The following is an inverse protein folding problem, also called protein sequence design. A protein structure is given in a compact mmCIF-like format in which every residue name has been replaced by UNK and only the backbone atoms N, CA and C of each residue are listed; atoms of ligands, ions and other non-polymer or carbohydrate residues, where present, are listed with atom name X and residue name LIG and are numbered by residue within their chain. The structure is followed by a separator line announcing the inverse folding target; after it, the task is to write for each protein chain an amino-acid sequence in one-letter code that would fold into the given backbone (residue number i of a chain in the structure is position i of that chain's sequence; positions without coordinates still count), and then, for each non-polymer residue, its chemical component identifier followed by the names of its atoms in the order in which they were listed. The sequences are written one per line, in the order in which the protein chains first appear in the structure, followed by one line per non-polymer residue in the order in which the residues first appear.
data_IF_431530531876
#
_entry.id   IF_431530531876
#
_cell.length_a   1.000
_cell.length_b   1.000
_cell.length_c   1.000
_cell.angle_alpha   90.00
_cell.angle_beta   90.00
_cell.angle_gamma   90.00
#
_symmetry.space_group_name_H-M   'P 1'
#
loop_
_entity.id
_entity.type
_entity.pdbx_description
1 polymer ?
#
# COMPACT_ATOMS: atom_id res chain seq x y z
N UNK A 1 41.66 17.92 44.79
CA UNK A 1 41.71 18.39 43.12
C UNK A 1 40.90 17.72 42.10
N UNK A 2 41.76 16.24 41.59
CA UNK A 2 41.68 15.54 40.67
C UNK A 2 40.39 14.66 40.25
N UNK A 3 39.45 14.10 41.49
CA UNK A 3 38.33 13.43 41.68
C UNK A 3 37.41 14.56 41.12
N UNK A 4 37.32 15.37 41.26
CA UNK A 4 35.35 16.30 40.97
C UNK A 4 35.68 16.74 39.26
N UNK A 5 36.85 17.08 38.20
CA UNK A 5 37.01 17.37 36.83
C UNK A 5 36.23 16.08 36.63
N UNK A 6 36.54 15.02 36.90
CA UNK A 6 36.04 13.83 36.33
C UNK A 6 34.45 13.74 36.55
N UNK A 7 34.04 13.40 37.45
CA UNK A 7 32.14 13.98 37.68
C UNK A 7 31.55 14.92 36.79
N UNK A 8 32.41 16.02 36.36
CA UNK A 8 31.87 17.10 35.60
C UNK A 8 31.98 16.94 34.08
N UNK A 9 32.69 15.91 33.59
CA UNK A 9 33.03 15.47 32.30
C UNK A 9 32.07 14.49 32.54
N UNK A 10 31.55 13.25 33.14
CA UNK A 10 30.81 12.45 32.67
C UNK A 10 29.03 12.61 33.46
N UNK A 11 29.39 13.96 33.27
CA UNK A 11 27.55 14.96 33.35
C UNK A 11 27.14 15.54 32.01
N UNK A 12 28.39 16.08 31.17
CA UNK A 12 27.86 16.82 30.31
C UNK A 12 27.98 15.74 29.15
N UNK A 13 28.91 14.09 29.61
CA UNK A 13 28.51 13.55 28.22
C UNK A 13 26.81 12.68 28.15
N UNK A 14 26.54 12.72 29.81
CA UNK A 14 24.86 12.47 30.07
C UNK A 14 23.75 13.20 29.38
N UNK A 15 24.29 14.31 29.78
CA UNK A 15 23.38 15.18 29.41
C UNK A 15 23.06 15.74 27.08
N UNK A 16 24.34 15.14 26.62
CA UNK A 16 24.90 15.19 25.48
C UNK A 16 23.53 14.57 24.65
N UNK A 17 23.42 13.20 25.25
CA UNK A 17 22.59 12.03 24.43
C UNK A 17 20.75 12.24 25.24
N UNK A 18 20.50 13.58 25.37
CA UNK A 18 18.79 13.90 25.62
C UNK A 18 18.23 14.47 24.45
N UNK A 19 18.96 14.92 23.36
CA UNK A 19 18.51 16.26 22.51
C UNK A 19 18.90 15.01 21.27
N UNK A 20 18.37 13.82 21.02
CA UNK A 20 17.88 13.53 19.78
C UNK A 20 16.50 13.39 19.88
N UNK A 21 15.82 14.37 18.66
CA UNK A 21 14.64 14.69 18.84
C UNK A 21 14.18 13.18 18.35
N UNK A 22 13.11 12.92 19.87
CA UNK A 22 12.27 11.79 19.53
C UNK A 22 11.48 12.48 18.69
N UNK A 23 11.58 11.81 17.07
CA UNK A 23 11.15 12.34 15.82
C UNK A 23 9.41 12.02 16.63
N UNK A 24 8.64 13.52 16.69
CA UNK A 24 7.74 12.97 17.02
C UNK A 24 6.99 11.49 16.52
N UNK A 25 6.14 10.88 17.87
CA UNK A 25 5.55 9.83 16.79
C UNK A 25 4.50 10.04 15.55
N UNK A 26 4.23 10.39 14.78
CA UNK A 26 3.35 11.22 14.24
C UNK A 26 2.44 10.89 14.21
N UNK A 27 1.42 11.33 14.94
CA UNK A 27 0.09 11.28 14.82
C UNK A 27 -0.26 10.62 13.69
N UNK A 28 -0.51 9.72 13.44
CA UNK A 28 -1.48 9.22 11.93
C UNK A 28 -2.40 9.98 12.04
N UNK A 29 -2.26 10.80 10.41
CA UNK A 29 -2.85 12.12 10.08
C UNK A 29 -4.09 10.81 9.32
N UNK A 30 -5.33 11.22 9.98
CA UNK A 30 -7.19 10.95 10.53
C UNK A 30 -6.71 10.15 8.43
N UNK A 31 -7.86 9.14 8.89
CA UNK A 31 -8.10 8.28 7.85
C UNK A 31 -9.08 9.23 6.94
N UNK A 32 -9.24 10.33 5.99
CA UNK A 32 -9.78 11.13 5.14
C UNK A 32 -11.30 10.09 4.60
N UNK A 33 -11.33 8.87 4.65
CA UNK A 33 -12.60 7.95 4.17
C UNK A 33 -13.88 7.78 5.38
N UNK A 34 -12.92 7.35 6.23
CA UNK A 34 -13.97 7.61 7.92
C UNK A 34 -13.13 7.63 8.59
N UNK A 35 -14.08 7.90 9.60
CA UNK A 35 -13.69 8.77 11.45
C UNK A 35 -13.15 7.19 12.06
N UNK A 36 -12.06 7.33 13.28
CA UNK A 36 -12.11 6.11 14.38
C UNK A 36 -13.79 5.66 14.89
N UNK A 37 -14.18 6.58 15.19
CA UNK A 37 -15.23 6.47 15.52
C UNK A 37 -16.82 5.81 14.76
N UNK A 38 -16.94 6.08 13.65
CA UNK A 38 -17.26 5.41 12.30
C UNK A 38 -16.52 4.07 12.37
N UNK A 39 -15.54 3.91 12.21
CA UNK A 39 -14.62 2.70 12.61
C UNK A 39 -14.80 1.46 13.42
N UNK A 40 -15.26 2.30 14.47
CA UNK A 40 -15.24 1.45 15.90
C UNK A 40 -16.88 1.24 15.71
N UNK A 41 -17.81 2.03 15.10
CA UNK A 41 -19.11 2.04 15.38
C UNK A 41 -19.54 0.49 14.52
N UNK A 42 -19.16 0.69 13.05
CA UNK A 42 -19.30 -0.64 12.40
C UNK A 42 -18.53 -1.82 12.25
N UNK A 43 -17.35 -1.62 12.87
CA UNK A 43 -16.34 -2.84 13.48
C UNK A 43 -16.05 -2.99 15.08
N UNK A 44 -17.22 -3.28 15.71
CA UNK A 44 -16.91 -3.18 17.13
C UNK A 44 -16.30 -4.10 18.00
N UNK A 45 -16.16 -5.44 17.07
CA UNK A 45 -15.21 -6.43 17.93
C UNK A 45 -13.76 -6.46 17.57
N UNK A 46 -13.41 -5.30 17.43
CA UNK A 46 -12.15 -4.85 17.37
C UNK A 46 -11.53 -3.67 17.46
N UNK A 47 -10.34 -3.28 18.47
CA UNK A 47 -10.21 -2.49 18.38
C UNK A 47 -9.13 -2.17 17.02
N UNK A 48 -9.37 -0.99 16.69
CA UNK A 48 -8.83 -0.60 15.45
C UNK A 48 -7.68 0.64 15.78
N UNK A 49 -6.35 0.18 15.24
CA UNK A 49 -5.90 1.79 15.27
C UNK A 49 -4.89 1.94 14.16
N UNK A 50 -5.14 3.40 13.80
CA UNK A 50 -4.55 3.59 12.34
C UNK A 50 -3.32 3.94 12.43
N UNK A 51 -2.03 2.84 11.89
CA UNK A 51 -0.83 2.69 11.71
C UNK A 51 -0.32 3.52 9.91
N UNK A 52 -1.35 4.21 9.07
CA UNK A 52 -1.14 4.92 7.88
C UNK A 52 -2.05 5.46 7.01
N UNK A 53 -2.68 6.80 6.84
CA UNK A 53 -3.40 7.11 5.99
C UNK A 53 -3.01 7.03 4.29
N UNK A 54 -2.04 6.43 4.16
CA UNK A 54 -1.07 6.29 2.79
C UNK A 54 -1.20 7.37 2.03
N UNK A 55 -0.69 8.27 2.80
CA UNK A 55 -0.84 9.54 2.66
C UNK A 55 -1.88 9.99 1.50
N UNK A 56 -2.93 10.09 2.29
CA UNK A 56 -4.38 10.41 1.21
C UNK A 56 -4.84 9.58 0.48
N UNK A 57 -4.37 8.17 0.18
CA UNK A 57 -4.63 7.49 -1.02
C UNK A 57 -6.07 6.31 -0.19
N UNK A 58 -5.56 5.96 0.55
CA UNK A 58 -6.29 5.17 1.71
C UNK A 58 -5.57 4.88 3.62
N UNK A 59 -6.36 3.92 4.13
CA UNK A 59 -6.01 3.71 5.41
C UNK A 59 -5.39 2.20 5.47
N UNK A 60 -4.25 2.09 6.71
CA UNK A 60 -4.04 0.93 6.62
C UNK A 60 -4.48 1.08 8.43
N UNK A 61 -5.20 -0.08 8.94
CA UNK A 61 -5.41 -0.22 10.38
C UNK A 61 -4.59 -1.48 11.01
N UNK A 62 -4.33 -1.49 12.51
CA UNK A 62 -4.07 -2.37 13.11
C UNK A 62 -5.28 -2.63 13.87
N UNK A 63 -5.73 -4.18 13.46
CA UNK A 63 -6.81 -4.35 14.95
C UNK A 63 -5.78 -5.26 16.46
N UNK A 64 -6.44 -5.25 17.29
CA UNK A 64 -5.67 -5.15 18.92
C UNK A 64 -5.15 -6.81 18.80
N UNK A 65 -6.01 -7.75 17.41
CA UNK A 65 -5.71 -8.96 17.91
C UNK A 65 -4.39 -9.36 16.65
N UNK A 66 -3.65 -8.23 16.06
CA UNK A 66 -2.41 -8.51 14.80
C UNK A 66 -3.43 -8.80 13.81
N UNK A 67 -4.94 -8.58 13.80
CA UNK A 67 -5.62 -8.17 12.30
C UNK A 67 -5.21 -6.94 11.93
N UNK A 68 -5.08 -7.07 10.24
CA UNK A 68 -4.50 -5.76 9.23
C UNK A 68 -5.61 -5.55 8.21
N UNK A 69 -6.03 -4.38 8.46
CA UNK A 69 -6.80 -3.85 7.75
C UNK A 69 -6.59 -3.08 6.50
N UNK A 70 -6.83 -3.19 5.40
CA UNK A 70 -6.18 -1.90 4.31
C UNK A 70 -7.28 -1.40 3.43
N UNK A 71 -7.57 -0.29 3.84
CA UNK A 71 -8.64 0.49 2.21
C UNK A 71 -7.44 1.26 1.60
N UNK A 72 -8.08 1.20 0.28
CA UNK A 72 -7.53 2.00 -0.89
C UNK A 72 -8.64 2.75 -2.20
N UNK A 73 -8.30 3.86 -1.98
CA UNK A 73 -9.06 4.42 -2.51
C UNK A 73 -8.25 4.67 -4.79
N UNK A 74 -8.86 4.11 -5.73
CA UNK A 74 -8.31 4.46 -6.78
C UNK A 74 -9.45 5.11 -7.55
N UNK A 75 -8.74 6.34 -8.19
CA UNK A 75 -9.15 7.25 -9.37
C UNK A 75 -8.99 7.04 -10.32
N UNK A 76 -10.16 7.31 -11.78
CA UNK A 76 -9.55 6.55 -12.78
C UNK A 76 -10.21 8.17 -13.41
N UNK A 77 -9.37 8.29 -14.84
CA UNK A 77 -9.81 9.35 -15.84
C UNK A 77 -10.83 9.71 -15.94
N UNK A 78 -11.71 8.82 -15.94
CA UNK A 78 -13.18 9.04 -16.31
C UNK A 78 -14.26 7.72 -15.78
N UNK A 79 -15.31 8.06 -15.67
CA UNK A 79 -16.16 6.27 -15.57
C UNK A 79 -16.33 5.34 -15.80
N UNK A 80 -15.83 5.47 -17.38
CA UNK A 80 -15.92 4.37 -18.21
C UNK A 80 -14.66 3.35 -18.17
N UNK A 81 -13.36 4.47 -18.07
CA UNK A 81 -12.73 3.62 -17.47
C UNK A 81 -12.09 3.06 -15.81
N UNK A 82 -12.95 3.49 -15.24
CA UNK A 82 -13.02 3.27 -13.47
C UNK A 82 -14.21 1.79 -13.95
N UNK A 83 -14.87 1.77 -14.35
CA UNK A 83 -15.79 0.41 -14.45
C UNK A 83 -14.72 -0.74 -14.70
N UNK A 84 -14.33 -0.32 -16.24
CA UNK A 84 -13.34 -1.67 -17.06
C UNK A 84 -12.11 -1.31 -16.01
N UNK A 85 -11.84 -1.26 -15.30
CA UNK A 85 -10.94 -1.55 -13.77
C UNK A 85 -11.74 -2.18 -12.76
N UNK A 86 -12.68 -1.77 -12.77
CA UNK A 86 -13.25 -2.15 -11.63
C UNK A 86 -14.05 -4.06 -11.82
N UNK A 87 -14.43 -4.15 -12.91
CA UNK A 87 -14.18 -5.56 -13.48
C UNK A 87 -13.24 -6.36 -13.51
N UNK A 88 -12.16 -5.75 -13.85
CA UNK A 88 -10.37 -6.84 -13.41
C UNK A 88 -10.37 -6.71 -11.39
N UNK A 89 -10.44 -5.68 -11.48
CA UNK A 89 -10.45 -6.04 -9.37
C UNK A 89 -11.53 -7.00 -9.08
N UNK A 90 -12.67 -7.23 -9.23
CA UNK A 90 -14.06 -8.05 -9.39
C UNK A 90 -13.41 -9.73 -10.13
N UNK A 91 -13.02 -10.07 -11.35
CA UNK A 91 -12.35 -10.75 -11.36
C UNK A 91 -11.10 -11.21 -11.22
N UNK A 92 -9.89 -10.18 -10.68
CA UNK A 92 -9.04 -11.13 -9.43
C UNK A 92 -9.47 -11.33 -8.38
N UNK A 93 -10.26 -10.66 -7.47
CA UNK A 93 -10.65 -11.19 -6.18
C UNK A 93 -11.36 -12.79 -6.54
N UNK A 94 -12.40 -12.70 -7.47
CA UNK A 94 -13.26 -13.67 -7.38
C UNK A 94 -12.38 -14.82 -7.99
N UNK A 95 -11.18 -15.06 -8.28
CA UNK A 95 -10.23 -15.92 -8.03
C UNK A 95 -9.82 -16.41 -7.18
N UNK A 96 -9.85 -16.08 -6.19
CA UNK A 96 -9.30 -16.42 -4.47
C UNK A 96 -10.22 -16.54 -3.90
N UNK A 97 -11.61 -15.93 -3.99
CA UNK A 97 -12.84 -15.87 -3.17
C UNK A 97 -14.17 -16.13 -4.13
N UNK A 98 -15.07 -16.36 -3.49
CA UNK A 98 -16.68 -16.71 -4.15
C UNK A 98 -17.28 -15.02 -3.66
N UNK A 99 -17.33 -14.51 -4.81
CA UNK A 99 -17.71 -13.08 -4.53
C UNK A 99 -19.65 -13.17 -4.89
N UNK A 100 -20.24 -12.21 -3.43
CA UNK A 100 -21.47 -11.68 -4.10
C UNK A 100 -21.48 -9.99 -4.32
N UNK A 101 -22.86 -9.99 -4.98
CA UNK A 101 -22.82 -8.63 -4.55
C UNK A 101 -23.98 -7.80 -3.39
N UNK A 102 -23.07 -6.50 -3.11
CA UNK A 102 -23.01 -5.78 -1.80
C UNK A 102 -24.01 -4.82 -1.99
N UNK A 103 -25.08 -4.62 -1.65
CA UNK A 103 -25.90 -3.75 -2.08
C UNK A 103 -25.80 -2.25 -0.86
N UNK A 104 -26.14 -1.23 -1.66
CA UNK A 104 -25.93 0.86 -0.93
C UNK A 104 -24.56 0.72 -0.83
N UNK A 105 -23.84 0.07 -1.35
CA UNK A 105 -22.48 0.82 -1.98
C UNK A 105 -21.91 1.05 -3.40
N UNK A 106 -21.67 2.31 -3.38
CA UNK A 106 -21.20 2.99 -4.53
C UNK A 106 -22.79 2.77 -5.38
N UNK A 107 -22.27 2.77 -6.90
CA UNK A 107 -22.81 2.22 -8.36
C UNK A 107 -23.06 0.78 -8.28
N UNK A 108 -21.85 0.18 -7.68
CA UNK A 108 -21.69 -1.18 -7.98
C UNK A 108 -21.14 -1.75 -6.84
N UNK A 109 -21.47 -2.49 -5.64
CA UNK A 109 -19.91 -3.18 -4.80
C UNK A 109 -20.02 -4.89 -5.24
N UNK A 110 -19.38 -5.54 -4.74
CA UNK A 110 -18.67 -7.25 -4.63
C UNK A 110 -18.07 -7.03 -3.11
N UNK A 111 -18.50 -8.30 -2.71
CA UNK A 111 -17.41 -9.18 -1.15
C UNK A 111 -17.89 -10.23 -1.41
N UNK A 112 -16.45 -10.68 -0.70
CA UNK A 112 -16.45 -12.26 -0.01
C UNK A 112 -15.53 -12.49 0.41
N UNK A 113 -14.96 -13.73 0.84
CA UNK A 113 -14.00 -14.32 1.91
C UNK A 113 -13.72 -15.55 1.42
N UNK A 114 -12.06 -15.24 1.46
CA UNK A 114 -11.28 -16.84 1.50
C UNK A 114 -12.07 -17.94 1.53
N UNK A 115 -11.70 -18.79 1.08
CA UNK A 115 -12.06 -20.46 1.47
C UNK A 115 -11.36 -20.58 3.28
N UNK A 116 -12.45 -21.72 3.80
CA UNK A 116 -11.81 -22.01 5.23
C UNK A 116 -10.46 -22.62 5.24
N UNK A 117 -9.58 -23.47 4.18
CA UNK A 117 -8.23 -23.57 4.22
C UNK A 117 -7.52 -22.83 3.11
N UNK A 118 -7.79 -21.66 3.03
CA UNK A 118 -6.85 -20.81 2.54
C UNK A 118 -5.80 -20.37 3.00
N UNK A 119 -4.56 -20.92 2.38
CA UNK A 119 -3.34 -20.17 3.02
C UNK A 119 -3.45 -18.84 3.66
N UNK A 120 -3.99 -17.85 2.90
CA UNK A 120 -4.09 -16.63 3.69
C UNK A 120 -5.55 -16.10 4.00
N UNK A 121 -5.75 -15.82 4.90
CA UNK A 121 -7.52 -15.78 5.13
C UNK A 121 -7.74 -14.36 4.73
N UNK A 122 -8.72 -13.63 4.24
CA UNK A 122 -9.28 -12.59 3.82
C UNK A 122 -10.15 -12.34 3.56
N UNK A 123 -11.04 -11.27 4.20
CA UNK A 123 -12.60 -10.45 4.01
C UNK A 123 -12.44 -9.59 3.14
N UNK A 124 -12.78 -9.01 1.59
CA UNK A 124 -12.75 -8.41 1.13
C UNK A 124 -14.19 -7.44 0.46
N UNK A 125 -14.38 -6.40 0.27
CA UNK A 125 -15.04 -5.55 -0.31
C UNK A 125 -14.33 -4.50 -1.61
N UNK A 126 -14.74 -4.60 -2.98
CA UNK A 126 -14.72 -3.49 -3.60
C UNK A 126 -16.24 -2.86 -4.23
N UNK A 127 -15.97 -1.42 -4.32
CA UNK A 127 -17.16 -0.71 -4.76
C UNK A 127 -17.23 0.33 -6.05
N UNK A 128 -17.28 0.18 -6.66
CA UNK A 128 -17.56 1.67 -8.02
C UNK A 128 -18.18 2.64 -7.42
N UNK A 129 -17.95 4.08 -7.57
CA UNK A 129 -18.46 5.27 -7.52
C UNK A 129 -18.12 5.80 -8.52
N UNK A 130 -18.86 6.41 -9.57
CA UNK A 130 -18.21 7.19 -10.06
C UNK A 130 -16.81 7.22 -10.92
N UNK A 131 -16.10 7.87 -10.91
CA UNK A 131 -14.64 7.76 -11.36
C UNK A 131 -13.61 6.97 -10.21
N UNK A 132 -14.18 6.73 -9.34
CA UNK A 132 -13.39 6.16 -8.55
C UNK A 132 -13.65 4.48 -7.79
N UNK A 133 -12.59 3.70 -7.24
CA UNK A 133 -12.65 2.51 -6.64
C UNK A 133 -12.52 2.75 -5.52
N UNK A 134 -12.91 1.98 -4.76
CA UNK A 134 -12.92 1.62 -3.13
C UNK A 134 -12.66 -0.09 -3.27
N UNK A 135 -11.30 -0.23 -2.66
CA UNK A 135 -11.37 -1.55 -2.19
C UNK A 135 -10.37 -1.73 -0.88
N UNK A 136 -11.15 -2.18 0.25
CA UNK A 136 -11.15 -2.87 1.58
C UNK A 136 -10.71 -4.15 1.75
N UNK A 137 -9.90 -5.24 1.96
CA UNK A 137 -9.24 -6.03 2.50
C UNK A 137 -8.75 -6.08 4.21
N UNK A 138 -9.28 -7.07 4.85
CA UNK A 138 -9.17 -7.23 5.77
C UNK A 138 -8.65 -8.78 6.36
N UNK A 139 -7.28 -9.05 6.95
CA UNK A 139 -6.26 -9.72 7.20
C UNK A 139 -6.37 -10.25 8.34
N UNK A 140 -7.37 -11.68 8.73
CA UNK A 140 -7.78 -11.56 10.39
C UNK A 140 -6.18 -12.76 10.95
N UNK A 141 -5.79 -12.54 12.07
CA UNK A 141 -4.75 -13.40 12.74
C UNK A 141 -5.25 -14.32 13.07
N UNK A 142 -5.22 -15.79 12.73
CA UNK A 142 -5.08 -16.96 13.61
C UNK A 142 -6.72 -17.28 13.79
N UNK A 143 -7.48 -16.92 12.91
CA UNK A 143 -8.78 -16.91 12.47
C UNK A 143 -9.00 -17.02 10.98
N UNK A 144 -10.28 -17.44 10.87
CA UNK A 144 -10.95 -17.58 9.33
C UNK A 144 -11.96 -15.76 9.31
N UNK A 145 -11.34 -15.94 8.05
CA UNK A 145 -12.54 -14.78 7.38
C UNK A 145 -14.39 -15.46 6.79
N UNK A 146 -14.93 -14.85 7.70
CA UNK A 146 -16.39 -15.37 7.37
C UNK A 146 -17.55 -14.22 7.76
N UNK A 147 -18.35 -14.44 7.10
CA UNK A 147 -19.41 -13.50 7.12
C UNK A 147 -19.64 -12.43 8.71
N UNK A 148 -19.32 -13.15 9.69
CA UNK A 148 -19.21 -12.29 11.41
C UNK A 148 -17.86 -10.82 10.90
N UNK A 149 -16.83 -11.11 9.76
CA UNK A 149 -15.84 -10.17 9.36
C UNK A 149 -16.74 -9.48 7.99
N UNK A 150 -17.41 -9.90 7.12
CA UNK A 150 -17.63 -9.75 5.89
C UNK A 150 -18.48 -8.52 6.26
N UNK A 151 -19.95 -8.82 6.98
CA UNK A 151 -21.17 -7.70 7.17
C UNK A 151 -20.86 -6.18 7.63
N UNK A 152 -19.55 -6.05 8.86
CA UNK A 152 -18.96 -5.26 9.54
C UNK A 152 -18.51 -4.44 8.39
N UNK A 153 -17.43 -5.12 7.19
CA UNK A 153 -16.38 -4.57 6.46
C UNK A 153 -17.29 -3.80 5.63
N UNK A 154 -18.30 -4.31 5.09
CA UNK A 154 -19.75 -3.51 4.07
C UNK A 154 -20.04 -2.41 5.05
N UNK A 155 -20.33 -2.48 6.27
CA UNK A 155 -20.77 -1.39 7.18
C UNK A 155 -19.47 0.07 6.92
N UNK A 156 -18.56 -0.56 6.90
CA UNK A 156 -16.97 0.30 6.47
C UNK A 156 -17.02 0.50 5.36
N UNK A 157 -16.94 -0.42 4.42
CA UNK A 157 -16.99 0.50 2.74
C UNK A 157 -17.78 1.26 2.63
N UNK A 158 -19.42 0.97 3.06
CA UNK A 158 -20.33 2.20 2.76
C UNK A 158 -20.19 3.75 3.40
N UNK A 159 -19.62 2.90 4.03
CA UNK A 159 -18.98 4.85 5.02
C UNK A 159 -17.72 5.64 4.00
N UNK A 160 -17.02 4.60 3.78
CA UNK A 160 -15.52 5.17 3.38
C UNK A 160 -16.32 5.44 1.86
N UNK A 161 -17.11 4.74 1.53
CA UNK A 161 -17.19 5.22 -0.58
C UNK A 161 -18.02 6.40 -0.74
N UNK A 162 -18.78 6.89 0.53
CA UNK A 162 -18.80 7.64 0.31
C UNK A 162 -18.48 9.71 0.57
N UNK A 163 -17.30 9.01 0.78
CA UNK A 163 -16.12 10.26 1.48
C UNK A 163 -15.05 10.03 0.39
N UNK A 164 -14.68 8.97 -0.66
CA UNK A 164 -13.63 8.75 -2.07
C UNK A 164 -13.61 9.96 -2.29
N UNK A 165 -13.97 10.47 -2.43
CA UNK A 165 -13.90 12.57 -3.33
C UNK A 165 -13.18 13.09 -2.77
N UNK A 166 -12.62 13.19 -0.70
CA UNK A 166 -11.68 13.56 -0.50
C UNK A 166 -10.19 12.95 -0.44
N UNK A 167 -10.02 11.41 -1.54
CA UNK A 167 -8.50 11.01 -1.99
C UNK A 167 -7.83 12.27 -2.14
N UNK A 168 -6.34 11.89 -1.87
CA UNK A 168 -5.65 13.02 -2.97
C UNK A 168 -5.31 12.66 -4.08
N UNK A 169 -5.75 11.62 -4.59
CA UNK A 169 -5.12 11.27 -5.53
C UNK A 169 -6.16 12.09 -6.88
N UNK A 170 -4.73 12.57 -8.06
CA UNK A 170 -4.99 13.59 -8.96
C UNK A 170 -3.76 12.98 -9.91
N UNK A 171 -4.74 13.62 -11.24
CA UNK A 171 -3.92 13.29 -12.63
C UNK A 171 -2.77 14.99 -12.71
N UNK A 172 -1.44 14.12 -13.39
CA UNK A 172 -0.78 15.40 -13.44
C UNK A 172 0.91 15.14 -13.25
N UNK A 173 1.70 15.75 -12.65
CA UNK A 173 2.82 15.46 -12.61
C UNK A 173 3.39 14.47 -11.35
N UNK A 174 4.48 13.54 -11.43
CA UNK A 174 4.71 12.95 -10.35
C UNK A 174 5.92 13.24 -10.08
N UNK A 175 6.47 13.20 -8.49
CA UNK A 175 7.73 14.19 -8.07
C UNK A 175 8.13 12.67 -8.09
N UNK A 176 8.02 11.44 -7.85
CA UNK A 176 8.87 9.87 -7.53
C UNK A 176 9.28 9.31 -8.78
N UNK A 177 8.46 9.57 -10.01
CA UNK A 177 8.76 9.05 -11.33
C UNK A 177 8.69 10.21 -12.51
N UNK A 178 9.41 10.23 -13.19
CA UNK A 178 9.48 10.80 -14.55
C UNK A 178 9.26 10.09 -15.77
N UNK A 179 9.03 10.81 -17.09
CA UNK A 179 8.91 10.15 -18.02
C UNK A 179 10.24 8.89 -18.75
N UNK A 180 11.27 9.66 -18.22
CA UNK A 180 12.52 9.02 -18.60
C UNK A 180 12.54 7.63 -17.52
N UNK A 181 12.07 7.45 -16.36
CA UNK A 181 11.66 6.09 -15.66
C UNK A 181 10.97 5.27 -16.23
N UNK A 182 10.05 5.57 -16.86
CA UNK A 182 9.37 5.14 -17.93
C UNK A 182 9.68 4.34 -19.02
N UNK A 183 11.09 5.41 -19.40
CA UNK A 183 11.65 5.09 -20.76
C UNK A 183 12.38 2.98 -20.97
N UNK A 184 11.94 2.56 -21.91
CA UNK A 184 11.88 0.94 -22.30
C UNK A 184 11.21 0.38 -21.09
N UNK A 185 10.12 0.36 -20.56
CA UNK A 185 8.87 0.08 -19.99
C UNK A 185 7.90 0.64 -20.21
N UNK A 186 7.54 1.54 -20.62
CA UNK A 186 5.98 2.04 -21.15
C UNK A 186 6.21 2.83 -22.28
N UNK A 187 5.17 2.52 -23.26
CA UNK A 187 5.29 3.56 -24.50
C UNK A 187 4.72 5.32 -24.43
N UNK A 188 6.25 5.60 -24.21
CA UNK A 188 6.32 7.35 -23.79
C UNK A 188 4.99 8.33 -24.61
N UNK A 189 4.85 7.64 -25.90
CA UNK A 189 3.79 8.68 -26.85
C UNK A 189 2.31 8.65 -26.33
N UNK A 190 2.11 7.44 -25.60
CA UNK A 190 0.87 7.04 -24.17
C UNK A 190 0.75 7.59 -23.53
N UNK A 191 2.11 8.22 -22.69
CA UNK A 191 1.97 8.11 -21.52
C UNK A 191 1.35 8.89 -20.53
N UNK A 192 0.34 8.43 -19.95
CA UNK A 192 -0.62 9.09 -19.29
C UNK A 192 0.42 8.85 -17.29
N UNK A 193 -0.23 9.67 -16.57
CA UNK A 193 0.37 10.03 -14.63
C UNK A 193 -0.43 10.59 -14.16
N UNK A 194 -0.82 9.63 -13.26
CA UNK A 194 -1.95 9.57 -12.30
C UNK A 194 -0.78 9.89 -10.57
N UNK A 195 -1.26 10.89 -10.07
CA UNK A 195 -0.45 10.57 -8.72
C UNK A 195 -1.49 9.96 -7.54
N UNK A 196 -1.06 8.72 -7.25
CA UNK A 196 -1.88 8.07 -6.33
C UNK A 196 -2.10 8.62 -4.74
N UNK A 197 -1.92 9.13 -4.69
CA UNK A 197 -1.03 9.91 -3.23
C UNK A 197 0.21 10.79 -2.94
N UNK A 198 0.00 11.64 -1.71
CA UNK A 198 0.82 12.70 -1.40
C UNK A 198 2.31 11.98 -1.88
N UNK A 199 2.68 10.70 -1.10
CA UNK A 199 4.06 10.46 -1.65
C UNK A 199 4.43 9.09 -2.89
N UNK A 200 2.82 8.85 -3.50
CA UNK A 200 2.55 8.00 -4.63
C UNK A 200 1.91 8.52 -5.80
N UNK A 201 2.30 7.80 -6.92
CA UNK A 201 2.06 7.54 -8.63
C UNK A 201 2.29 6.45 -8.95
N UNK A 202 1.66 6.64 -10.36
CA UNK A 202 1.30 5.85 -11.53
C UNK A 202 1.87 5.97 -12.62
N UNK A 203 2.45 5.68 -13.37
CA UNK A 203 2.93 5.88 -14.95
C UNK A 203 2.07 4.68 -15.52
N UNK A 204 1.19 4.55 -16.40
CA UNK A 204 1.06 4.26 -17.52
C UNK A 204 0.72 4.13 -19.31
N UNK A 205 0.60 3.03 -20.18
CA UNK A 205 0.62 3.78 -21.14
C UNK A 205 -0.59 3.06 -21.73
N UNK A 206 -1.11 3.25 -23.24
CA UNK A 206 -2.48 2.96 -23.82
C UNK A 206 -2.46 1.54 -23.84
N UNK A 207 -1.62 0.64 -23.40
CA UNK A 207 -1.78 -0.73 -23.43
C UNK A 207 -1.92 -1.65 -22.20
N UNK A 208 -2.27 -0.76 -20.88
CA UNK A 208 -1.89 -0.33 -19.70
C UNK A 208 -1.14 -1.35 -18.50
N UNK A 209 0.49 -1.12 -19.58
CA UNK A 209 1.35 -1.77 -18.90
C UNK A 209 1.85 -0.47 -17.67
N UNK A 210 2.39 -0.98 -16.58
CA UNK A 210 2.11 -0.09 -15.43
C UNK A 210 3.07 0.21 -14.66
N UNK A 211 3.60 1.35 -14.19
CA UNK A 211 4.93 1.45 -13.22
C UNK A 211 4.46 2.25 -12.13
N UNK A 212 4.78 1.98 -10.82
CA UNK A 212 3.88 2.80 -9.71
C UNK A 212 4.86 2.66 -8.74
N UNK A 213 5.02 3.82 -7.65
CA UNK A 213 5.93 4.11 -6.79
C UNK A 213 5.06 4.58 -5.74
N UNK A 214 5.05 4.04 -4.37
CA UNK A 214 4.38 4.21 -3.33
C UNK A 214 5.03 4.54 -2.03
N UNK A 215 5.53 5.41 -1.70
CA UNK A 215 6.45 6.48 -0.69
C UNK A 215 5.24 6.15 0.51
N UNK A 216 5.17 5.54 1.92
CA UNK A 216 4.68 5.60 3.13
C UNK A 216 5.21 5.49 3.88
N UNK A 217 5.46 6.09 4.97
CA UNK A 217 5.61 6.53 6.39
C UNK A 217 5.06 5.71 7.08
N UNK A 218 6.41 4.59 7.80
CA UNK A 218 6.13 2.90 8.35
C UNK A 218 7.08 2.62 9.52
N UNK A 219 6.93 2.46 10.54
CA UNK A 219 7.84 1.98 11.50
C UNK A 219 8.85 0.91 10.35
N UNK A 220 10.35 0.82 10.88
CA UNK A 220 11.67 -0.27 10.53
C UNK A 220 11.04 -1.50 10.59
N UNK A 221 10.46 -2.03 11.97
CA UNK A 221 9.52 -3.09 12.09
C UNK A 221 8.70 -3.59 11.21
N UNK A 222 7.74 -3.24 10.99
CA UNK A 222 6.66 -3.08 9.71
C UNK A 222 6.84 -3.32 8.65
N UNK A 223 7.89 -2.17 8.20
CA UNK A 223 8.84 -2.42 6.73
C UNK A 223 9.31 -3.81 6.85
N UNK A 224 10.43 -4.49 7.56
CA UNK A 224 11.03 -5.74 7.63
C UNK A 224 10.31 -6.92 7.99
N UNK A 225 9.16 -6.68 8.63
CA UNK A 225 8.49 -7.62 8.62
C UNK A 225 7.40 -7.76 7.39
N UNK A 226 7.38 -7.01 6.37
CA UNK A 226 6.77 -7.04 4.98
C UNK A 226 7.55 -7.52 3.69
N UNK A 227 8.94 -7.28 4.11
CA UNK A 227 9.75 -7.61 3.65
C UNK A 227 10.52 -9.47 4.06
N UNK A 228 9.68 -9.83 5.25
CA UNK A 228 10.40 -11.25 5.28
C UNK A 228 9.27 -11.86 5.50
N UNK A 229 8.65 -11.74 4.47
CA UNK A 229 7.15 -12.19 3.91
C UNK A 229 7.68 -14.03 3.52
N UNK A 230 7.43 -15.49 4.02
CA UNK A 230 7.57 -16.45 4.09
C UNK A 230 6.69 -16.61 3.15
N UNK A 231 6.65 -16.82 1.96
CA UNK A 231 6.44 -17.43 0.63
C UNK A 231 6.86 -17.93 -0.46
N UNK A 232 6.34 -18.54 -1.60
CA UNK A 232 7.36 -19.08 -2.60
C UNK A 232 8.13 -18.09 -3.37
N UNK A 233 8.17 -16.87 -3.33
CA UNK A 233 8.65 -15.59 -3.68
C UNK A 233 10.09 -15.60 -3.28
N UNK A 234 10.77 -15.54 -4.56
CA UNK A 234 12.34 -15.41 -4.37
C UNK A 234 12.35 -13.64 -4.39
N UNK A 235 13.40 -13.36 -2.92
CA UNK A 235 13.80 -12.11 -2.41
C UNK A 235 15.14 -11.84 -3.43
N UNK A 236 15.84 -10.77 -3.71
CA UNK A 236 16.61 -10.72 -4.24
C UNK A 236 17.02 -9.65 -3.14
N UNK A 237 18.73 -9.52 -2.55
CA UNK A 237 18.83 -8.61 -2.32
C UNK A 237 19.78 -7.44 -3.19
N UNK A 238 19.24 -6.45 -2.42
CA UNK A 238 19.87 -5.06 -2.85
C UNK A 238 20.80 -4.13 -2.42
N UNK A 239 21.77 -5.02 -2.56
CA UNK A 239 23.01 -4.27 -1.21
C UNK A 239 23.02 -2.79 -0.90
N UNK A 240 23.65 -2.25 -2.28
CA UNK A 240 23.78 -1.42 -3.16
C UNK A 240 22.70 0.18 -2.62
N UNK A 241 21.58 -0.46 -2.00
CA UNK A 241 20.51 0.53 -1.73
C UNK A 241 20.21 0.80 0.05
N UNK A 242 21.15 -0.08 0.62
CA UNK A 242 20.99 -0.92 1.58
C UNK A 242 20.56 -1.80 2.12
N UNK A 243 20.74 -1.98 3.74
CA UNK A 243 20.39 -3.91 4.19
C UNK A 243 18.74 -4.08 4.12
N UNK A 244 18.08 -3.02 4.31
CA UNK A 244 16.42 -3.23 4.34
C UNK A 244 16.28 -2.55 2.46
N UNK A 245 16.71 -3.40 1.50
CA UNK A 245 16.88 -3.42 -0.12
C UNK A 245 16.61 -4.28 -0.79
N UNK A 246 15.76 -4.63 -1.16
CA UNK A 246 15.09 -6.15 -1.68
C UNK A 246 14.30 -5.86 -3.12
N UNK A 247 14.67 -6.79 -3.96
CA UNK A 247 13.62 -7.24 -5.03
C UNK A 247 12.79 -8.56 -4.55
N UNK A 248 11.60 -8.28 -5.13
CA UNK A 248 10.19 -9.69 -5.27
C UNK A 248 9.77 -9.89 -6.75
N UNK A 249 9.78 -11.33 -7.41
CA UNK A 249 9.27 -11.67 -8.24
C UNK A 249 8.07 -11.82 -7.84
N UNK A 250 7.43 -12.04 -9.06
CA UNK A 250 6.18 -12.37 -8.93
C UNK A 250 6.10 -13.98 -9.19
N UNK A 251 6.02 -15.04 -8.18
CA UNK A 251 6.44 -16.52 -7.82
C UNK A 251 4.82 -17.15 -7.50
N UNK A 252 3.63 -16.84 -7.39
CA UNK A 252 2.50 -17.10 -7.20
C UNK A 252 1.44 -17.03 -7.90
N UNK A 253 0.54 -17.45 -8.43
CA UNK A 253 -0.91 -16.98 -9.44
C UNK A 253 -1.02 -15.43 -8.79
N UNK A 254 -1.33 -14.95 -10.20
CA UNK A 254 -0.85 -13.42 -10.15
C UNK A 254 0.00 -12.72 -11.33
N UNK A 255 0.38 -11.34 -11.79
CA UNK A 255 0.83 -11.29 -12.88
C UNK A 255 2.37 -11.97 -12.53
N UNK A 256 2.91 -12.74 -13.11
CA UNK A 256 4.21 -13.88 -13.45
C UNK A 256 5.54 -13.00 -14.17
N UNK A 257 4.81 -11.60 -14.53
CA UNK A 257 5.88 -10.62 -15.49
C UNK A 257 6.00 -9.14 -14.62
N UNK A 258 5.35 -9.36 -13.54
CA UNK A 258 5.89 -8.20 -12.50
C UNK A 258 6.78 -8.25 -11.66
N UNK A 259 7.43 -7.36 -11.56
CA UNK A 259 8.40 -6.86 -10.62
C UNK A 259 8.65 -5.90 -9.43
N UNK A 260 9.10 -6.46 -8.72
CA UNK A 260 8.42 -4.88 -7.53
C UNK A 260 10.03 -4.93 -6.22
N UNK A 261 10.37 -3.80 -6.27
CA UNK A 261 11.08 -3.54 -5.53
C UNK A 261 11.23 -2.77 -3.95
N UNK A 262 11.22 -2.78 -2.78
CA UNK A 262 11.10 -2.48 -1.91
C UNK A 262 12.57 -1.61 -1.13
N UNK A 263 12.63 -0.57 -0.43
CA UNK A 263 13.62 0.33 0.14
C UNK A 263 12.82 0.23 1.30
N UNK A 264 13.49 0.96 2.24
CA UNK A 264 13.49 1.50 3.69
C UNK A 264 14.60 2.72 3.96
N UNK A 265 14.16 3.52 3.89
CA UNK A 265 15.10 5.08 4.67
C UNK A 265 14.40 6.20 5.36
N UNK A 266 14.72 6.59 6.27
CA UNK A 266 14.25 7.64 7.41
C UNK A 266 12.95 7.06 7.56
N UNK A 267 12.28 6.22 8.05
CA UNK A 267 11.17 5.94 8.51
C UNK A 267 9.89 5.98 7.47
N UNK A 268 10.32 5.70 6.01
CA UNK A 268 9.89 5.97 5.12
C UNK A 268 9.73 4.32 4.53
N UNK A 269 8.79 3.55 4.02
CA UNK A 269 8.70 2.56 2.84
C UNK A 269 8.30 3.34 1.14
N UNK A 270 9.52 2.84 0.28
CA UNK A 270 8.89 2.90 -0.58
C UNK A 270 8.90 1.53 -1.33
N UNK A 271 8.00 1.24 -2.37
CA UNK A 271 7.24 0.15 -3.06
C UNK A 271 7.17 0.46 -4.64
N UNK A 272 8.61 0.20 -5.42
CA UNK A 272 8.40 0.52 -6.88
C UNK A 272 7.94 -0.65 -7.90
N UNK A 273 6.89 -0.67 -8.43
CA UNK A 273 6.79 -2.13 -9.30
C UNK A 273 6.64 -1.57 -10.52
N UNK A 274 6.78 -2.27 -11.51
CA UNK A 274 6.78 -2.77 -12.81
C UNK A 274 5.49 -3.87 -13.33
N UNK A 275 4.31 -4.14 -13.81
CA UNK A 275 3.45 -4.70 -13.72
C UNK A 275 3.07 -4.59 -15.59
N UNK A 276 3.61 -5.21 -16.34
CA UNK A 276 2.98 -4.66 -17.89
C UNK A 276 1.84 -6.42 -18.18
N UNK A 277 1.43 -5.68 -18.97
CA UNK A 277 -0.42 -7.21 -19.57
C UNK A 277 0.38 -8.02 -20.05
N UNK A 278 1.21 -8.05 -20.80
CA UNK A 278 1.69 -9.13 -21.46
C UNK A 278 3.57 -8.89 -20.69
N UNK A 279 4.01 -10.62 -21.16
CA UNK A 279 5.49 -10.40 -21.27
C UNK A 279 6.13 -9.50 -22.18
N UNK A 280 6.80 -8.74 -21.09
CA UNK A 280 7.80 -7.61 -21.51
C UNK A 280 9.24 -8.33 -21.37
N UNK A 281 9.93 -7.34 -22.42
CA UNK A 281 11.31 -7.71 -22.40
C UNK A 281 12.18 -6.77 -21.13
N UNK A 282 11.51 -6.38 -20.37
CA UNK A 282 11.73 -5.75 -18.91
C UNK A 282 11.18 -6.63 -17.67
N UNK A 283 10.20 -7.90 -18.15
CA UNK A 283 9.52 -8.68 -17.12
C UNK A 283 10.88 -9.17 -16.56
N UNK A 284 10.23 -9.45 -14.45
CA UNK A 284 10.42 -10.58 -14.00
C UNK A 284 12.18 -9.77 -13.85
N UNK A 285 12.36 -8.73 -14.43
CA UNK A 285 14.14 -8.37 -14.21
C UNK A 285 14.08 -7.36 -12.75
N UNK A 286 14.71 -7.53 -11.83
CA UNK A 286 15.02 -7.06 -10.82
C UNK A 286 15.95 -5.76 -11.28
N UNK A 287 17.12 -6.02 -11.70
CA UNK A 287 18.23 -5.06 -12.35
C UNK A 287 17.82 -4.15 -12.94
N UNK A 288 16.74 -4.05 -13.59
CA UNK A 288 16.54 -3.13 -14.48
C UNK A 288 15.68 -1.97 -13.71
N UNK A 289 14.94 -2.27 -12.92
CA UNK A 289 14.14 -1.57 -11.93
C UNK A 289 14.95 -0.87 -10.67
N UNK A 290 16.04 -1.64 -10.64
CA UNK A 290 16.84 -1.32 -9.73
C UNK A 290 17.53 0.44 -9.99
N UNK A 291 17.28 0.83 -11.36
CA UNK A 291 17.97 2.51 -11.13
C UNK A 291 17.07 3.08 -11.15
N UNK A 292 15.74 2.91 -11.28
CA UNK A 292 14.37 3.51 -10.57
C UNK A 292 14.75 3.49 -9.36
N UNK A 293 14.65 2.37 -8.87
CA UNK A 293 14.57 2.30 -6.85
C UNK A 293 15.53 2.70 -6.32
N UNK A 294 17.08 3.38 -7.24
CA UNK A 294 18.01 4.04 -6.44
C UNK A 294 17.72 5.47 -6.99
N UNK A 295 17.33 5.84 -7.41
CA UNK A 295 16.67 7.56 -7.78
C UNK A 295 15.45 7.71 -6.87
N UNK A 296 14.99 6.76 -6.36
CA UNK A 296 13.09 6.75 -5.14
C UNK A 296 14.03 6.91 -3.97
N UNK A 297 15.31 6.13 -3.94
CA UNK A 297 16.01 6.09 -2.39
C UNK A 297 16.90 7.06 -2.55
N UNK A 298 17.11 7.79 -3.06
CA UNK A 298 18.02 9.26 -3.16
C UNK A 298 17.27 10.62 -2.42
N UNK A 299 15.68 10.21 -3.13
CA UNK A 299 14.66 11.18 -2.44
C UNK A 299 13.97 10.70 -1.16
N UNK A 300 14.55 9.56 -0.88
CA UNK A 300 13.92 9.34 0.72
C UNK A 300 14.52 9.54 1.58
#
# INVERSE_FOLDING_TARGET
MRTIDRLFSCLVLFLAFTTVPVLPARAAETCPFISAQELARAMPALKWSLISNQDGRGCIYQGGRGDTMMLTVFRNPDKDRARELYATFVKTLGERMPLNAVAGIGDEGQGGTSAAGAERQEASVVALSGDYILQISVYPTGRRADDALLGPLSEVARIAVANVSKSSERFGTCEWLTATDADGFLDKSTLEVQRTGAGSCMMFDREANTMTVAVIATSRGTATGMMKRTGPCKHVAIPELGSEAFGEHSCTKGNGTAVTVYVWKNGRQASILFAPVKPHPESGSVERLKAVAGRVYGKL
#
